data_IF_705686477741
#
_entry.id   IF_705686477741
#
_cell.length_a   1.000
_cell.length_b   1.000
_cell.length_c   1.000
_cell.angle_alpha   90.00
_cell.angle_beta   90.00
_cell.angle_gamma   90.00
#
_symmetry.space_group_name_H-M   'P 1'
#
loop_
_entity.id
_entity.type
_entity.pdbx_description
1 polymer ?
#
# COMPACT_ATOMS: atom_id res chain seq x y z
N UNK A 1 -29.09 -25.18 20.08
CA UNK A 1 -28.78 -23.71 20.22
C UNK A 1 -27.48 -23.19 19.32
N UNK A 2 -27.77 -22.73 18.14
CA UNK A 2 -26.60 -22.54 17.66
C UNK A 2 -26.31 -20.99 18.02
N UNK A 3 -24.73 -20.66 18.31
CA UNK A 3 -24.26 -19.39 18.40
C UNK A 3 -24.56 -18.64 17.35
N UNK A 4 -25.03 -17.76 17.71
CA UNK A 4 -25.30 -16.77 16.91
C UNK A 4 -24.23 -15.53 16.22
N UNK A 5 -23.58 -16.07 15.24
CA UNK A 5 -22.07 -15.74 14.44
C UNK A 5 -22.36 -13.68 14.10
N UNK A 6 -23.14 -13.20 15.17
CA UNK A 6 -23.52 -11.82 15.21
C UNK A 6 -22.52 -11.13 15.92
N UNK A 7 -21.56 -9.77 15.00
CA UNK A 7 -20.84 -8.91 15.69
C UNK A 7 -20.80 -8.54 16.73
N UNK A 8 -19.71 -8.83 17.67
CA UNK A 8 -19.32 -8.98 18.98
C UNK A 8 -19.77 -7.19 19.74
N UNK A 9 -18.52 -6.55 18.57
CA UNK A 9 -18.54 -5.18 19.61
C UNK A 9 -18.07 -4.36 18.13
N UNK A 10 -18.22 -3.25 18.15
CA UNK A 10 -17.71 -2.11 16.94
C UNK A 10 -17.27 -0.88 17.99
N UNK A 11 -16.22 -0.49 17.60
CA UNK A 11 -15.37 0.59 18.73
C UNK A 11 -15.24 1.79 17.35
N UNK A 12 -15.54 3.04 17.50
CA UNK A 12 -16.07 4.24 16.88
C UNK A 12 -14.74 4.81 17.87
N UNK A 13 -13.98 5.64 16.84
CA UNK A 13 -13.55 6.78 18.00
C UNK A 13 -14.26 7.84 18.19
N UNK A 14 -13.87 8.55 19.52
CA UNK A 14 -15.09 9.86 19.46
C UNK A 14 -14.67 11.20 18.93
N UNK A 15 -13.44 11.31 18.47
CA UNK A 15 -13.35 12.54 18.04
C UNK A 15 -12.15 12.65 16.54
N UNK A 16 -12.11 11.47 16.44
CA UNK A 16 -11.39 11.34 14.83
C UNK A 16 -12.53 10.39 14.00
N UNK A 17 -12.79 10.73 12.85
CA UNK A 17 -13.39 10.36 11.90
C UNK A 17 -13.03 9.09 11.27
N UNK A 18 -13.55 7.89 11.67
CA UNK A 18 -13.42 6.48 10.87
C UNK A 18 -12.82 6.43 9.89
N UNK A 19 -11.58 6.47 9.14
CA UNK A 19 -10.90 6.35 7.93
C UNK A 19 -11.37 5.24 7.44
N UNK A 20 -11.60 4.98 6.60
CA UNK A 20 -11.43 4.25 5.28
C UNK A 20 -9.86 4.47 4.41
N UNK A 21 -8.93 4.05 4.66
CA UNK A 21 -7.29 4.77 4.09
C UNK A 21 -7.72 3.84 2.45
N UNK A 22 -8.67 2.89 1.97
CA UNK A 22 -8.68 3.20 0.89
C UNK A 22 -9.43 3.69 -0.02
N UNK A 23 -10.22 4.35 0.75
CA UNK A 23 -11.52 5.24 0.24
C UNK A 23 -10.99 6.29 -0.29
N UNK A 24 -10.20 6.74 1.10
CA UNK A 24 -9.01 8.19 0.96
C UNK A 24 -7.93 8.11 0.06
N UNK A 25 -7.03 7.09 0.26
CA UNK A 25 -5.91 7.38 -0.54
C UNK A 25 -6.01 6.49 -2.02
N UNK A 26 -6.53 5.54 -2.61
CA UNK A 26 -6.86 5.45 -3.86
C UNK A 26 -6.89 6.21 -4.75
N UNK A 27 -8.02 6.97 -4.60
CA UNK A 27 -8.08 8.76 -5.39
C UNK A 27 -7.17 9.67 -5.65
N UNK A 28 -6.51 9.78 -4.30
CA UNK A 28 -5.51 10.88 -4.48
C UNK A 28 -4.37 10.01 -5.55
N UNK A 29 -3.65 8.66 -5.01
CA UNK A 29 -2.85 8.22 -5.89
C UNK A 29 -2.73 8.11 -7.17
N UNK A 30 -4.23 7.39 -7.82
CA UNK A 30 -4.81 7.77 -9.05
C UNK A 30 -4.63 9.08 -9.56
N UNK A 31 -5.42 10.07 -8.94
CA UNK A 31 -5.01 11.78 -9.42
C UNK A 31 -3.39 12.25 -9.63
N UNK A 32 -2.73 11.72 -8.86
CA UNK A 32 -1.38 12.34 -8.36
C UNK A 32 -0.52 11.33 -9.51
N UNK A 33 -0.53 10.68 -9.81
CA UNK A 33 0.12 9.58 -11.26
C UNK A 33 -0.37 10.29 -12.51
N UNK A 34 -1.78 10.34 -12.68
CA UNK A 34 -2.27 11.16 -13.82
C UNK A 34 -1.71 12.47 -14.21
N UNK A 35 -1.87 13.19 -13.18
CA UNK A 35 -0.96 14.44 -12.73
C UNK A 35 0.97 14.57 -13.53
N UNK A 36 1.45 13.58 -12.58
CA UNK A 36 2.54 13.35 -12.92
C UNK A 36 3.15 12.85 -14.23
N UNK A 37 2.11 11.66 -14.80
CA UNK A 37 2.33 10.91 -16.53
C UNK A 37 1.78 12.60 -17.09
N UNK A 38 0.88 13.79 -16.80
CA UNK A 38 0.53 14.70 -17.76
C UNK A 38 1.99 15.66 -18.04
N UNK A 39 2.53 15.87 -16.56
CA UNK A 39 4.04 16.63 -16.72
C UNK A 39 4.89 16.31 -17.26
N UNK A 40 5.25 14.94 -17.35
CA UNK A 40 6.51 14.49 -17.53
C UNK A 40 6.76 13.91 -18.95
N UNK A 41 5.15 13.48 -19.33
CA UNK A 41 5.14 13.13 -20.68
C UNK A 41 6.10 11.06 -20.71
N UNK A 42 6.25 10.79 -19.28
CA UNK A 42 6.52 9.99 -19.27
C UNK A 42 5.63 8.68 -18.31
N UNK A 43 5.70 7.30 -18.65
CA UNK A 43 4.38 6.64 -18.01
C UNK A 43 5.42 5.77 -16.74
N UNK A 44 4.96 6.60 -15.81
CA UNK A 44 5.48 6.79 -14.44
C UNK A 44 4.44 5.71 -13.50
N UNK A 45 3.40 5.69 -13.94
CA UNK A 45 2.45 4.90 -12.90
C UNK A 45 2.82 3.46 -12.41
N UNK A 46 3.75 2.53 -13.15
CA UNK A 46 3.61 1.54 -12.33
C UNK A 46 4.69 1.68 -11.04
N UNK A 47 6.00 2.33 -11.26
CA UNK A 47 7.06 2.68 -10.28
C UNK A 47 6.21 3.72 -9.09
N UNK A 48 5.37 4.59 -9.54
CA UNK A 48 4.73 5.20 -8.41
C UNK A 48 3.94 4.29 -7.62
N UNK A 49 3.04 3.33 -8.25
CA UNK A 49 2.16 2.47 -7.24
C UNK A 49 2.85 1.45 -6.54
N UNK A 50 3.92 1.31 -6.80
CA UNK A 50 4.58 0.01 -6.54
C UNK A 50 5.25 0.84 -5.06
N UNK A 51 5.89 2.79 -5.25
CA UNK A 51 6.72 3.36 -4.20
C UNK A 51 5.48 3.47 -3.13
N UNK A 52 4.62 4.04 -3.49
CA UNK A 52 3.25 4.33 -2.55
C UNK A 52 2.40 3.02 -1.87
N UNK A 53 2.90 1.01 -2.35
CA UNK A 53 2.60 0.74 -2.04
C UNK A 53 0.49 0.59 -2.14
N UNK A 54 0.33 0.55 -3.62
CA UNK A 54 -0.99 0.60 -3.92
C UNK A 54 -1.03 -0.23 -4.65
N UNK A 55 -2.04 -1.15 -5.24
CA UNK A 55 -2.30 -2.25 -6.12
C UNK A 55 -3.56 -1.60 -6.55
N UNK A 56 -3.22 -0.92 -8.18
CA UNK A 56 -4.57 -0.48 -8.57
C UNK A 56 -4.79 -1.52 -8.97
N UNK A 57 -5.13 -2.90 -9.47
CA UNK A 57 -5.82 -3.67 -10.50
C UNK A 57 -6.97 -4.18 -9.44
N UNK A 58 -6.26 -4.23 -7.92
CA UNK A 58 -6.72 -4.94 -6.95
C UNK A 58 -8.02 -4.19 -5.90
N UNK A 59 -7.55 -2.29 -6.38
CA UNK A 59 -7.99 -1.65 -5.42
C UNK A 59 -7.52 -1.55 -4.11
N UNK A 60 -6.43 -1.58 -3.75
CA UNK A 60 -5.91 -1.63 -2.46
C UNK A 60 -4.54 -0.78 -2.33
N UNK A 61 -4.69 -0.24 -0.99
CA UNK A 61 -3.50 0.21 -0.34
C UNK A 61 -3.04 -0.86 0.33
N UNK A 62 -1.53 -1.67 -0.41
CA UNK A 62 -0.60 -2.82 0.67
C UNK A 62 -0.31 -2.60 1.58
N UNK A 63 -0.62 -3.41 2.53
CA UNK A 63 0.39 -3.46 3.95
C UNK A 63 1.68 -2.97 3.97
N UNK A 64 2.41 -2.73 4.87
CA UNK A 64 4.09 -1.72 4.85
C UNK A 64 4.97 -3.34 4.42
N UNK A 65 4.16 -4.63 5.08
CA UNK A 65 4.43 -5.99 5.57
C UNK A 65 5.29 -6.53 3.63
N UNK A 66 3.77 -6.09 2.97
CA UNK A 66 4.14 -6.38 1.74
C UNK A 66 5.07 -5.92 0.65
N UNK A 67 5.37 -4.55 0.81
CA UNK A 67 6.45 -4.05 0.29
C UNK A 67 8.08 -4.50 0.48
N UNK A 68 8.25 -5.64 0.75
CA UNK A 68 9.46 -6.30 1.13
C UNK A 68 9.89 -5.96 -1.06
N UNK A 69 11.79 -5.23 -0.50
CA UNK A 69 12.31 -5.03 -2.16
C UNK A 69 12.84 -6.53 -1.77
N UNK A 70 12.82 -7.28 -3.53
CA UNK A 70 13.66 -8.19 -3.87
C UNK A 70 15.26 -7.92 -3.26
N UNK A 71 15.27 -9.07 -2.23
CA UNK A 71 16.72 -8.97 -1.97
C UNK A 71 17.39 -9.69 -2.89
N UNK A 72 18.42 -8.61 -3.67
CA UNK A 72 19.62 -8.89 -4.16
C UNK A 72 20.46 -9.82 -3.54
N UNK A 73 20.48 -11.71 -3.68
CA UNK A 73 21.13 -12.40 -3.41
C UNK A 73 22.55 -12.29 -3.89
N UNK A 74 23.00 -11.35 -4.88
CA UNK A 74 24.44 -11.46 -5.32
C UNK A 74 25.13 -10.60 -4.44
N UNK A 75 25.60 -10.06 -3.05
CA UNK A 75 26.48 -9.83 -2.66
C UNK A 75 26.58 -10.19 -1.45
N UNK A 76 27.18 -11.37 -1.54
CA UNK A 76 27.90 -12.32 -0.55
C UNK A 76 29.15 -12.15 -0.35
N UNK A 77 29.30 -10.84 0.55
CA UNK A 77 30.76 -10.25 0.70
C UNK A 77 31.24 -12.06 1.83
N UNK A 78 32.37 -12.02 1.13
CA UNK A 78 33.42 -12.98 1.84
C UNK A 78 34.04 -11.82 3.19
N UNK A 79 33.78 -12.22 3.86
CA UNK A 79 34.66 -11.22 5.30
C UNK A 79 35.79 -11.91 4.88
N UNK A 80 37.24 -11.88 5.14
CA UNK A 80 38.66 -12.86 5.11
C UNK A 80 38.45 -12.62 6.55
N UNK A 81 38.76 -13.70 7.52
CA UNK A 81 39.35 -13.27 9.17
C UNK A 81 37.63 -13.28 10.13
N UNK A 82 37.65 -14.53 10.86
CA UNK A 82 36.79 -15.01 11.68
C UNK A 82 36.18 -16.08 11.56
#
# INVERSE_FOLDING_TARGET
MTADNGVKLVIFDKDGTLVDFNRMWLPWATNTIRLLEKATGLPVGPAVYKTLGVDPVAGKALAIRSLTPHRNSSIQHQTPWG
#
